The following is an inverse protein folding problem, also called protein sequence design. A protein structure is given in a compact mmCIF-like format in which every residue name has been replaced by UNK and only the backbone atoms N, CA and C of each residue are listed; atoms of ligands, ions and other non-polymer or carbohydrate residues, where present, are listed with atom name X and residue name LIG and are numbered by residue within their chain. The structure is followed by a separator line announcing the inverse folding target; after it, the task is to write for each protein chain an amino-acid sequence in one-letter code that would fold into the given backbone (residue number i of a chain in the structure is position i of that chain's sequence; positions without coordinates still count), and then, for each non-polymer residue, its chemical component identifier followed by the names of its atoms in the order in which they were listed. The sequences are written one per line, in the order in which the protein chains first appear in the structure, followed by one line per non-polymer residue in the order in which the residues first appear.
data_IF_952077230686
#
_entry.id   IF_952077230686
#
_cell.length_a   1.000
_cell.length_b   1.000
_cell.length_c   1.000
_cell.angle_alpha   90.00
_cell.angle_beta   90.00
_cell.angle_gamma   90.00
#
_symmetry.space_group_name_H-M   'P 1'
#
loop_
_entity.id
_entity.type
_entity.pdbx_description
1 polymer ?
#
# COMPACT_ATOMS: atom_id res chain seq x y z
N UNK A 1 19.69 -32.28 -7.35
CA UNK A 1 19.61 -30.25 -7.40
C UNK A 1 18.57 -30.24 -7.46
N UNK A 2 17.06 -30.87 -7.45
CA UNK A 2 16.13 -30.19 -6.76
C UNK A 2 15.89 -30.17 -5.49
N UNK A 3 16.51 -31.05 -4.35
CA UNK A 3 16.46 -31.10 -3.27
C UNK A 3 17.14 -29.87 -2.61
N UNK A 4 18.04 -29.65 -2.92
CA UNK A 4 19.15 -28.32 -2.67
C UNK A 4 17.99 -26.51 -2.99
N UNK A 5 18.11 -26.62 -4.66
CA UNK A 5 16.89 -25.76 -4.93
C UNK A 5 16.12 -25.56 -3.90
N UNK A 6 15.32 -26.68 -3.86
CA UNK A 6 14.04 -26.59 -2.79
C UNK A 6 14.45 -26.26 -1.72
N UNK A 7 15.29 -26.90 -0.86
CA UNK A 7 15.97 -26.28 0.23
C UNK A 7 16.21 -24.47 0.53
N UNK A 8 17.35 -24.16 -0.47
CA UNK A 8 17.59 -22.84 -0.41
C UNK A 8 16.40 -21.76 -1.08
N UNK A 9 15.34 -22.22 -1.79
CA UNK A 9 13.55 -21.50 -2.14
C UNK A 9 13.44 -21.55 -0.19
N UNK A 10 13.22 -22.42 0.27
CA UNK A 10 12.52 -22.30 1.66
C UNK A 10 13.46 -21.88 2.76
N UNK A 11 14.15 -21.65 2.36
CA UNK A 11 15.09 -20.31 3.53
C UNK A 11 15.02 -18.95 3.24
N UNK A 12 15.17 -18.76 1.62
CA UNK A 12 15.51 -17.89 1.44
C UNK A 12 13.82 -16.83 1.16
N UNK A 13 12.89 -17.68 1.09
CA UNK A 13 11.36 -16.85 1.05
C UNK A 13 11.11 -16.05 2.25
N UNK A 14 10.94 -16.96 3.52
CA UNK A 14 10.62 -16.17 4.48
C UNK A 14 11.21 -15.09 4.59
N UNK A 15 12.60 -15.32 4.69
CA UNK A 15 13.98 -14.24 4.86
C UNK A 15 13.28 -12.56 4.07
N UNK A 16 13.17 -13.00 2.77
CA UNK A 16 12.86 -12.19 1.90
C UNK A 16 11.75 -11.67 2.13
N UNK A 17 10.78 -12.17 2.10
CA UNK A 17 8.95 -11.86 3.06
C UNK A 17 9.23 -10.60 4.06
N UNK A 18 9.90 -11.90 5.18
CA UNK A 18 9.98 -10.88 6.65
C UNK A 18 10.77 -9.46 6.49
N UNK A 19 11.90 -9.30 5.47
CA UNK A 19 12.14 -7.93 5.65
C UNK A 19 11.59 -7.01 4.82
N UNK A 20 10.93 -7.54 3.38
CA UNK A 20 9.63 -6.64 2.89
C UNK A 20 8.47 -6.43 3.95
N UNK A 21 8.07 -7.10 4.99
CA UNK A 21 7.14 -5.90 5.91
C UNK A 21 8.00 -5.77 6.72
N UNK A 22 8.93 -5.41 7.31
CA UNK A 22 9.59 -4.63 8.14
C UNK A 22 9.64 -3.34 6.73
N UNK A 23 10.24 -3.40 6.12
CA UNK A 23 10.37 -2.39 5.37
C UNK A 23 8.88 -1.61 4.93
N UNK A 24 8.10 -1.92 4.54
CA UNK A 24 6.90 -1.62 4.61
C UNK A 24 6.46 -0.92 5.48
N UNK A 25 6.31 -1.65 6.76
CA UNK A 25 5.81 -1.02 7.98
C UNK A 25 6.64 0.36 8.31
N UNK A 26 8.08 0.60 7.99
CA UNK A 26 8.91 1.66 8.73
C UNK A 26 8.57 2.38 7.44
N UNK A 27 8.30 2.20 6.17
CA UNK A 27 7.92 3.26 5.23
C UNK A 27 6.70 3.61 5.08
N UNK A 28 5.80 3.47 5.88
CA UNK A 28 4.48 3.32 6.18
C UNK A 28 3.75 3.22 4.68
N UNK A 29 3.58 1.96 4.48
CA UNK A 29 3.15 1.72 2.70
C UNK A 29 2.44 0.31 3.66
N UNK A 30 1.08 0.23 2.86
CA UNK A 30 0.17 -1.24 2.84
C UNK A 30 0.59 -2.08 1.35
N UNK A 31 0.86 -2.87 1.26
CA UNK A 31 0.57 -4.08 0.64
C UNK A 31 -0.22 -4.64 0.17
N UNK A 32 -1.18 -4.79 -0.81
CA UNK A 32 -1.90 -5.30 -1.54
C UNK A 32 -1.88 -6.19 -2.79
N UNK A 33 -1.85 -7.54 -2.66
CA UNK A 33 -1.86 -8.57 -3.53
C UNK A 33 -3.52 -9.40 -4.31
N UNK A 34 -3.30 -9.03 -5.11
CA UNK A 34 -4.22 -10.61 -5.86
C UNK A 34 -3.93 -10.64 -6.98
N UNK A 35 -4.61 -11.44 -7.45
CA UNK A 35 -4.15 -12.17 -8.88
C UNK A 35 -4.29 -11.44 -10.03
N UNK A 36 -4.96 -9.92 -9.94
CA UNK A 36 -4.94 -8.85 -11.23
C UNK A 36 -3.88 -7.87 -10.93
N UNK A 37 -3.39 -7.59 -10.10
CA UNK A 37 -2.44 -6.29 -8.88
C UNK A 37 -1.47 -6.93 -8.25
N UNK A 38 -0.80 -5.85 -7.85
CA UNK A 38 -0.28 -5.85 -6.99
C UNK A 38 -0.01 -4.16 -6.40
N UNK A 39 -0.77 -3.98 -5.16
CA UNK A 39 -0.76 -2.34 -5.07
C UNK A 39 -0.13 -1.99 -3.91
N UNK A 40 0.67 -1.28 -4.03
CA UNK A 40 1.35 -0.17 -2.55
C UNK A 40 0.53 1.17 -2.38
N UNK A 41 -0.11 1.24 -0.91
CA UNK A 41 -0.78 2.60 -0.80
C UNK A 41 -0.04 3.22 0.43
N UNK A 42 0.48 4.64 0.22
CA UNK A 42 1.40 4.78 1.45
C UNK A 42 -0.03 5.41 2.66
N UNK A 43 0.53 5.17 4.04
CA UNK A 43 -0.37 5.36 4.94
C UNK A 43 -0.09 6.24 5.59
N UNK A 44 -0.69 6.86 6.77
CA UNK A 44 -1.01 8.10 7.23
C UNK A 44 0.27 7.73 8.61
N UNK A 45 1.67 8.32 9.19
CA UNK A 45 2.05 7.99 9.80
C UNK A 45 1.64 7.69 11.47
N UNK A 46 1.46 6.96 12.34
CA UNK A 46 0.91 7.16 13.48
C UNK A 46 2.32 8.59 14.55
N UNK A 47 3.29 8.42 14.01
CA UNK A 47 4.26 9.52 14.50
C UNK A 47 4.49 10.80 13.70
N UNK A 48 3.62 11.07 12.80
CA UNK A 48 3.23 12.24 12.40
C UNK A 48 2.61 13.54 13.04
N UNK A 49 3.60 14.70 13.58
CA UNK A 49 2.75 15.28 14.59
C UNK A 49 1.78 16.27 14.58
N UNK A 50 1.47 16.36 12.74
CA UNK A 50 0.21 16.95 12.53
C UNK A 50 -1.50 15.80 12.75
N UNK A 51 -1.58 15.04 12.01
CA UNK A 51 -2.13 13.89 11.80
C UNK A 51 -2.23 12.83 12.94
N UNK A 52 -1.49 12.93 13.22
CA UNK A 52 -0.78 11.49 14.69
C UNK A 52 -1.28 10.33 14.13
N UNK A 53 -1.38 9.93 12.89
CA UNK A 53 -1.77 8.56 12.08
C UNK A 53 -3.25 9.01 11.75
N UNK A 54 -3.81 9.81 12.30
CA UNK A 54 -5.61 9.61 11.44
C UNK A 54 -5.43 9.88 9.97
N UNK A 55 -4.63 10.27 9.32
CA UNK A 55 -4.47 10.89 7.59
C UNK A 55 -4.66 12.47 7.64
N UNK A 56 -5.78 12.88 8.40
CA UNK A 56 -6.13 14.27 7.67
C UNK A 56 -6.87 14.78 9.14
N UNK A 57 -7.32 15.87 8.92
CA UNK A 57 -8.60 16.73 9.65
C UNK A 57 -9.78 16.65 8.99
N UNK A 58 -11.31 16.78 9.29
CA UNK A 58 -12.32 17.00 8.94
C UNK A 58 -12.58 18.69 8.88
N UNK A 59 -12.64 19.36 7.46
CA UNK A 59 -13.03 20.75 7.34
C UNK A 59 -14.62 20.84 7.28
N UNK A 60 -14.48 21.73 8.28
CA UNK A 60 -16.28 22.53 8.38
C UNK A 60 -16.42 22.82 7.05
N UNK A 61 -18.10 22.76 7.00
CA UNK A 61 -18.69 23.37 5.59
C UNK A 61 -19.99 22.46 5.53
N UNK A 62 -20.59 22.97 4.41
CA UNK A 62 -21.66 22.01 3.53
C UNK A 62 -21.53 20.98 3.15
N UNK A 63 -20.18 20.66 2.76
CA UNK A 63 -19.75 19.37 2.04
C UNK A 63 -17.99 19.04 2.90
N UNK A 64 -18.44 18.44 4.35
CA UNK A 64 -17.18 18.57 4.79
C UNK A 64 -16.81 17.50 4.51
N UNK A 65 -15.07 17.60 3.52
CA UNK A 65 -14.58 16.77 3.04
C UNK A 65 -13.03 16.46 4.48
N UNK A 66 -12.13 15.39 4.26
CA UNK A 66 -11.30 15.00 4.85
C UNK A 66 -9.85 16.06 4.27
N UNK A 67 -9.39 16.98 4.88
CA UNK A 67 -8.02 17.19 4.24
C UNK A 67 -6.74 16.75 4.46
N UNK A 68 -6.05 15.89 3.78
CA UNK A 68 -5.49 14.59 3.97
C UNK A 68 -4.02 15.25 4.11
N UNK A 69 -3.14 15.17 5.10
CA UNK A 69 -2.11 15.72 5.86
C UNK A 69 -0.94 14.49 4.83
N UNK A 70 -0.12 15.85 5.07
CA UNK A 70 0.76 15.73 3.25
C UNK A 70 2.18 14.41 3.80
N UNK A 71 2.02 13.96 5.04
CA UNK A 71 3.00 13.18 4.92
C UNK A 71 2.97 11.82 4.24
N UNK A 72 1.18 11.77 4.38
CA UNK A 72 1.03 10.45 3.05
C UNK A 72 0.22 10.70 2.17
N UNK A 73 -0.24 11.90 1.86
CA UNK A 73 -0.55 12.63 0.16
C UNK A 73 -0.59 12.62 -0.40
N UNK A 74 1.04 13.13 -0.09
CA UNK A 74 1.95 13.91 -1.44
C UNK A 74 2.78 12.30 -2.20
N UNK A 75 2.92 11.37 -1.48
CA UNK A 75 3.34 10.18 -1.78
C UNK A 75 2.49 9.38 -3.07
N UNK A 76 2.99 8.90 -4.09
CA UNK A 76 2.37 8.50 -5.29
C UNK A 76 2.25 6.67 -4.80
N UNK A 77 0.71 6.55 -4.93
CA UNK A 77 0.64 4.97 -4.86
C UNK A 77 1.21 4.23 -6.27
N UNK A 78 1.23 3.21 -5.89
CA UNK A 78 2.38 2.26 -6.85
C UNK A 78 1.25 1.29 -7.46
N UNK A 79 1.22 0.81 -8.61
CA UNK A 79 0.27 -0.71 -8.56
C UNK A 79 0.92 -1.07 -10.13
N UNK A 80 1.25 -2.33 -9.95
CA UNK A 80 2.03 -3.43 -10.82
C UNK A 80 0.41 -4.52 -11.45
N UNK A 81 -0.08 -3.98 -12.65
CA UNK A 81 -0.73 -5.00 -12.97
C UNK A 81 -0.47 -6.68 -13.43
N UNK A 82 -0.87 -7.71 -12.99
CA UNK A 82 -0.56 -8.49 -13.29
C UNK A 82 -1.12 -9.53 -14.50
N UNK A 83 -2.41 -9.27 -14.18
CA UNK A 83 -3.39 -9.76 -15.81
C UNK A 83 -3.91 -8.37 -15.89
N UNK A 84 -4.79 -8.48 -17.35
CA UNK A 84 -5.68 -7.70 -17.79
C UNK A 84 -6.89 -7.62 -16.38
N UNK A 85 -7.16 -6.67 -16.39
CA UNK A 85 -8.40 -6.32 -15.28
C UNK A 85 -9.63 -6.65 -16.35
N UNK A 86 -10.58 -7.30 -15.38
CA UNK A 86 -11.73 -7.52 -16.22
C UNK A 86 -12.65 -5.88 -16.18
N UNK A 87 -12.63 -6.25 -17.38
CA UNK A 87 -13.73 -5.24 -18.33
C UNK A 87 -14.92 -4.95 -17.27
N UNK A 88 -14.81 -4.56 -16.16
CA UNK A 88 -16.52 -4.47 -15.71
C UNK A 88 -16.17 -2.82 -14.88
N UNK A 89 -16.74 -1.51 -15.55
CA UNK A 89 -16.66 -0.62 -14.83
C UNK A 89 -17.54 -0.58 -13.48
N UNK A 90 -16.90 -0.73 -12.28
CA UNK A 90 -17.79 -0.38 -11.32
C UNK A 90 -16.87 0.48 -10.18
N UNK A 91 -17.67 2.02 -10.25
CA UNK A 91 -16.79 2.71 -9.64
C UNK A 91 -16.00 4.21 -9.85
N UNK A 92 -15.59 4.11 -11.18
CA UNK A 92 -14.64 4.72 -11.20
C UNK A 92 -15.37 6.51 -11.51
N UNK A 93 -15.79 7.32 -11.38
CA UNK A 93 -16.61 8.49 -11.04
C UNK A 93 -15.29 8.99 -12.46
N UNK A 94 -15.94 9.85 -13.67
CA UNK A 94 -15.19 10.05 -14.80
C UNK A 94 -14.67 11.52 -13.96
N UNK A 95 -13.12 11.45 -13.88
CA UNK A 95 -12.49 12.82 -14.04
C UNK A 95 -10.97 12.42 -15.00
#
# INVERSE_FOLDING_TARGET
MRARTAALVAAVVPVTVAAAAVVLKASHWELYADRHRIHLAPVARRSCPDCRGAGGWWVGGANPEMEPCGCWAERRELTLRLLPRPTVPYDEPPF
#
